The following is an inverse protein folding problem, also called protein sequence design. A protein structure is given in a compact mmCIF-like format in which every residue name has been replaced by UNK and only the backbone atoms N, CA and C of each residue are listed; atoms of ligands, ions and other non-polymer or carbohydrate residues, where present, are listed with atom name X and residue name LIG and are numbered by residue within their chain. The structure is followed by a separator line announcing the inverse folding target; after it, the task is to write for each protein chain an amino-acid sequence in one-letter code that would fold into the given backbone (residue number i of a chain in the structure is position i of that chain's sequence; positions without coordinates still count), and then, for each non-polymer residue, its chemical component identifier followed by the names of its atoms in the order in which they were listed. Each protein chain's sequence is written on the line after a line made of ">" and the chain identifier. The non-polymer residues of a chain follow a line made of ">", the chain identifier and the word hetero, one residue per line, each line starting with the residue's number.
data_IF_945903868929
#
_entry.id   IF_945903868929
#
_cell.length_a   1.000
_cell.length_b   1.000
_cell.length_c   1.000
_cell.angle_alpha   90.00
_cell.angle_beta   90.00
_cell.angle_gamma   90.00
#
_symmetry.space_group_name_H-M   'P 1'
#
loop_
_entity.id
_entity.type
_entity.pdbx_description
1 polymer ?
#
# COMPACT_ATOMS: atom_id res chain seq x y z
N UNK A 1 20.56 -40.96 68.46
CA UNK A 1 20.74 -41.65 67.29
C UNK A 1 19.62 -42.01 66.83
N UNK A 2 19.46 -41.06 65.94
CA UNK A 2 18.25 -40.73 64.46
C UNK A 2 18.65 -40.65 63.12
N UNK A 3 18.43 -41.58 62.18
CA UNK A 3 18.66 -41.69 60.72
C UNK A 3 18.02 -41.15 60.01
N UNK A 4 18.34 -40.14 59.36
CA UNK A 4 17.70 -39.05 58.68
C UNK A 4 17.75 -39.73 57.58
N UNK A 5 16.47 -40.33 56.41
CA UNK A 5 16.51 -41.04 55.13
C UNK A 5 16.13 -39.82 54.83
N UNK A 6 17.16 -39.40 53.39
CA UNK A 6 17.34 -38.58 52.14
C UNK A 6 16.48 -39.36 51.41
N UNK A 7 14.66 -39.13 50.80
CA UNK A 7 14.36 -39.18 49.45
C UNK A 7 15.11 -38.53 48.32
N UNK A 8 15.60 -38.88 47.22
CA UNK A 8 15.66 -38.09 45.83
C UNK A 8 14.58 -38.01 45.41
N UNK A 9 14.45 -36.84 44.85
CA UNK A 9 13.22 -36.26 43.85
C UNK A 9 13.80 -36.41 42.64
N UNK A 10 13.56 -37.54 42.05
CA UNK A 10 13.49 -37.61 40.55
C UNK A 10 12.74 -36.52 39.42
N UNK A 11 13.83 -35.31 39.12
CA UNK A 11 13.19 -34.81 38.12
C UNK A 11 12.56 -35.22 36.58
N UNK A 12 11.27 -36.23 36.41
CA UNK A 12 10.99 -35.82 34.81
C UNK A 12 11.81 -34.93 34.10
N UNK A 13 12.51 -34.58 32.98
CA UNK A 13 12.74 -34.06 31.93
C UNK A 13 11.37 -34.01 31.18
N UNK A 14 10.39 -33.42 30.87
CA UNK A 14 9.70 -32.70 30.05
C UNK A 14 10.36 -33.14 28.49
N UNK A 15 9.77 -33.74 28.18
CA UNK A 15 10.44 -34.01 26.23
C UNK A 15 9.72 -32.71 25.51
N UNK A 16 10.64 -31.92 25.63
CA UNK A 16 10.43 -30.85 24.13
C UNK A 16 10.00 -31.12 22.88
N UNK A 17 8.59 -30.91 23.08
CA UNK A 17 7.71 -31.45 21.22
C UNK A 17 8.75 -30.50 20.85
N UNK A 18 9.39 -31.13 19.86
CA UNK A 18 10.13 -30.71 18.87
C UNK A 18 9.35 -29.53 17.92
N UNK A 19 9.87 -28.41 17.54
CA UNK A 19 8.64 -27.66 16.96
C UNK A 19 8.72 -28.32 15.15
N UNK A 20 7.18 -28.37 14.48
CA UNK A 20 7.15 -28.74 13.48
C UNK A 20 8.23 -28.60 12.69
N UNK A 21 9.06 -29.20 11.66
CA UNK A 21 9.76 -28.90 10.56
C UNK A 21 9.06 -27.93 9.03
N UNK A 22 9.66 -26.79 9.03
CA UNK A 22 8.96 -26.21 8.22
C UNK A 22 8.41 -26.68 7.07
N UNK A 23 7.23 -26.83 6.80
CA UNK A 23 6.83 -27.56 5.42
C UNK A 23 7.00 -27.21 4.34
N UNK A 24 8.48 -28.03 3.75
CA UNK A 24 9.02 -27.52 2.40
C UNK A 24 8.48 -27.19 1.16
N UNK A 25 8.03 -25.64 1.07
CA UNK A 25 7.01 -24.94 0.24
C UNK A 25 7.32 -25.75 -1.30
N UNK A 26 6.42 -25.65 -1.86
CA UNK A 26 5.81 -26.28 -3.13
C UNK A 26 7.07 -25.44 -4.04
N UNK A 27 8.00 -26.00 -5.19
CA UNK A 27 8.29 -25.12 -6.05
C UNK A 27 7.50 -23.92 -7.29
N UNK A 28 7.45 -23.38 -7.89
CA UNK A 28 7.46 -22.48 -8.77
C UNK A 28 7.61 -23.38 -10.18
N UNK A 29 6.75 -22.99 -11.08
CA UNK A 29 6.75 -23.11 -12.47
C UNK A 29 7.91 -21.47 -12.74
N UNK A 30 9.12 -22.12 -13.66
CA UNK A 30 10.07 -20.62 -14.56
C UNK A 30 9.12 -19.51 -14.64
N UNK A 31 9.61 -18.62 -14.05
CA UNK A 31 9.16 -16.96 -14.47
C UNK A 31 9.64 -16.57 -15.49
N UNK A 32 8.94 -16.09 -16.24
CA UNK A 32 8.96 -15.22 -17.45
C UNK A 32 9.39 -13.87 -17.15
N UNK A 33 11.19 -13.76 -17.58
CA UNK A 33 10.90 -12.22 -16.99
C UNK A 33 11.03 -11.22 -18.76
N UNK A 34 10.88 -9.88 -18.40
CA UNK A 34 10.48 -9.28 -19.54
C UNK A 34 11.57 -7.54 -18.79
N UNK A 35 12.01 -7.04 -19.48
CA UNK A 35 12.20 -5.35 -19.53
C UNK A 35 11.09 -4.58 -19.19
N UNK A 36 9.68 -4.83 -20.03
CA UNK A 36 8.71 -4.04 -20.70
C UNK A 36 7.30 -4.63 -19.70
N UNK A 37 7.30 -5.76 -18.79
CA UNK A 37 6.49 -6.07 -18.38
C UNK A 37 6.56 -6.87 -16.65
N UNK A 38 5.95 -6.76 -15.79
CA UNK A 38 5.86 -7.51 -14.48
C UNK A 38 6.19 -9.01 -14.68
N UNK A 39 7.07 -9.60 -13.67
CA UNK A 39 7.60 -11.14 -14.21
C UNK A 39 5.97 -12.01 -14.17
N UNK A 40 6.23 -13.06 -15.06
CA UNK A 40 5.10 -13.90 -15.42
C UNK A 40 5.37 -15.14 -14.90
N UNK A 41 4.25 -15.69 -14.30
CA UNK A 41 4.37 -17.09 -13.86
C UNK A 41 3.02 -17.78 -14.64
N UNK A 42 3.37 -18.55 -15.07
CA UNK A 42 1.91 -19.41 -16.29
C UNK A 42 1.98 -20.46 -15.66
N UNK A 43 0.45 -20.42 -15.20
CA UNK A 43 0.07 -22.12 -14.45
C UNK A 43 -1.37 -22.22 -14.95
N UNK A 44 -1.37 -24.07 -14.55
CA UNK A 44 -2.95 -24.45 -14.90
C UNK A 44 -2.67 -26.00 -13.59
N UNK A 45 -3.03 -24.88 -12.64
CA UNK A 45 -3.28 -25.98 -11.30
C UNK A 45 -4.62 -27.26 -11.96
N UNK A 46 -4.58 -28.29 -11.28
CA UNK A 46 -5.39 -29.28 -10.89
C UNK A 46 -6.49 -29.36 -10.00
N UNK A 47 -5.48 -28.42 -9.24
CA UNK A 47 -6.14 -28.18 -7.68
C UNK A 47 -6.86 -26.59 -7.53
N UNK A 48 -7.75 -26.38 -6.25
CA UNK A 48 -8.79 -25.21 -6.43
C UNK A 48 -7.31 -24.40 -6.46
N UNK A 49 -7.69 -22.77 -6.79
CA UNK A 49 -6.96 -21.88 -6.62
C UNK A 49 -6.25 -21.61 -5.26
N UNK A 50 -7.03 -21.48 -4.21
CA UNK A 50 -6.63 -21.29 -2.81
C UNK A 50 -5.38 -22.60 -2.61
N UNK A 51 -6.00 -23.76 -2.94
CA UNK A 51 -4.93 -24.68 -2.10
C UNK A 51 -3.60 -24.33 -2.91
N UNK A 52 -3.57 -23.91 -4.11
CA UNK A 52 -2.25 -23.75 -5.10
C UNK A 52 -1.48 -22.67 -4.30
N UNK A 53 -2.26 -21.74 -4.32
CA UNK A 53 -1.48 -20.58 -3.98
C UNK A 53 -1.51 -20.72 -2.33
N UNK A 54 -1.86 -21.08 -1.34
CA UNK A 54 -1.14 -21.91 0.09
C UNK A 54 -0.06 -23.06 0.06
N UNK A 55 -0.07 -23.88 -1.01
CA UNK A 55 0.81 -24.69 -0.96
C UNK A 55 2.34 -23.81 -1.46
N UNK A 56 2.16 -22.61 -2.01
CA UNK A 56 3.40 -22.16 -2.93
C UNK A 56 3.36 -20.68 -2.02
N UNK A 57 2.84 -20.17 -1.37
CA UNK A 57 2.81 -19.31 0.05
C UNK A 57 4.78 -18.85 -0.35
N UNK A 58 5.38 -19.56 0.82
CA UNK A 58 6.75 -19.19 0.63
C UNK A 58 7.31 -19.30 -0.78
N UNK A 59 7.02 -19.83 -2.05
CA UNK A 59 7.82 -19.42 -2.87
C UNK A 59 7.60 -18.66 -3.93
N UNK A 60 5.84 -18.32 -3.51
CA UNK A 60 5.76 -16.91 -4.26
C UNK A 60 5.87 -15.84 -3.39
N UNK A 61 6.10 -15.31 -2.36
CA UNK A 61 6.70 -14.95 -1.76
C UNK A 61 8.20 -14.79 -1.67
N UNK A 62 9.00 -15.50 -1.60
CA UNK A 62 10.42 -15.36 -2.19
C UNK A 62 10.86 -14.58 -3.43
N UNK A 63 9.71 -15.07 -4.56
CA UNK A 63 9.75 -14.60 -6.04
C UNK A 63 9.90 -12.99 -5.67
N UNK A 64 7.83 -12.84 -4.82
CA UNK A 64 8.15 -10.94 -4.79
C UNK A 64 9.04 -10.48 -4.38
N UNK A 65 10.02 -10.74 -2.95
CA UNK A 65 10.97 -10.23 -2.52
C UNK A 65 12.70 -10.27 -3.66
N UNK A 66 12.84 -11.06 -4.74
CA UNK A 66 13.35 -11.43 -5.37
C UNK A 66 13.13 -10.03 -6.85
N UNK A 67 11.88 -10.37 -7.02
CA UNK A 67 11.91 -9.30 -8.55
C UNK A 67 10.74 -8.25 -8.25
N UNK A 68 9.85 -8.09 -6.74
CA UNK A 68 9.66 -6.62 -6.33
C UNK A 68 7.98 -6.98 -6.77
N UNK A 69 7.42 -7.45 -7.61
CA UNK A 69 6.54 -8.06 -8.05
C UNK A 69 6.21 -9.43 -8.79
N UNK A 70 4.78 -10.18 -8.86
CA UNK A 70 4.78 -11.13 -9.77
C UNK A 70 3.36 -11.29 -9.89
N UNK A 71 3.49 -11.26 -11.37
CA UNK A 71 1.77 -11.96 -12.01
C UNK A 71 1.56 -13.05 -12.21
N UNK A 72 0.15 -13.67 -11.82
CA UNK A 72 0.40 -15.27 -11.75
C UNK A 72 -0.90 -15.05 -12.48
N UNK A 73 -1.02 -16.16 -13.87
CA UNK A 73 -2.06 -16.26 -14.60
C UNK A 73 -2.25 -17.45 -15.33
N UNK A 74 -3.52 -17.56 -14.88
CA UNK A 74 -4.30 -19.34 -14.97
C UNK A 74 -4.72 -19.61 -14.17
N UNK A 75 -5.05 -18.99 -13.11
CA UNK A 75 -5.45 -19.18 -11.80
C UNK A 75 -6.57 -19.67 -11.99
N UNK A 76 -7.71 -18.69 -12.57
CA UNK A 76 -8.93 -19.38 -13.21
C UNK A 76 -10.32 -18.72 -12.05
N UNK A 77 -9.18 -17.69 -11.23
CA UNK A 77 -10.04 -16.94 -10.72
C UNK A 77 -11.25 -16.35 -10.75
N UNK A 78 -12.79 -16.77 -10.43
CA UNK A 78 -14.35 -16.28 -11.21
C UNK A 78 -14.89 -15.07 -9.87
N UNK A 79 -14.40 -15.31 -9.26
CA UNK A 79 -15.67 -14.46 -7.95
C UNK A 79 -14.65 -14.35 -7.13
N UNK A 80 -15.26 -13.24 -6.50
CA UNK A 80 -14.72 -12.63 -4.41
C UNK A 80 -14.27 -13.55 -3.68
N UNK A 81 -15.35 -14.57 -3.63
CA UNK A 81 -15.31 -15.61 -2.53
C UNK A 81 -13.60 -16.30 -3.11
N UNK A 82 -13.88 -16.61 -3.93
CA UNK A 82 -12.41 -17.45 -4.67
C UNK A 82 -11.17 -16.84 -4.34
N UNK A 83 -11.42 -15.22 -4.69
CA UNK A 83 -10.12 -14.33 -4.84
C UNK A 83 -9.77 -14.43 -3.13
N UNK A 84 -10.60 -13.80 -2.08
CA UNK A 84 -10.46 -13.70 -1.02
C UNK A 84 -9.81 -15.17 -0.18
N UNK A 85 -10.12 -15.94 -1.13
CA UNK A 85 -9.98 -17.47 -0.60
C UNK A 85 -8.01 -17.96 -0.61
N UNK A 86 -8.14 -17.33 -1.75
CA UNK A 86 -6.67 -17.34 -2.33
C UNK A 86 -5.79 -16.02 -1.52
N UNK A 87 -6.12 -14.86 -1.00
CA UNK A 87 -5.35 -14.09 -0.25
C UNK A 87 -5.12 -14.27 1.09
N UNK A 88 -6.22 -15.26 1.55
CA UNK A 88 -5.73 -15.55 2.80
C UNK A 88 -5.30 -17.20 2.85
N UNK A 89 -5.04 -17.72 1.71
CA UNK A 89 -3.98 -18.50 1.26
C UNK A 89 -2.36 -17.75 1.55
N UNK A 90 -2.35 -16.59 0.89
CA UNK A 90 -1.31 -15.92 0.87
C UNK A 90 -0.01 -15.50 2.26
N UNK A 91 -1.20 -14.63 2.71
CA UNK A 91 -0.95 -13.87 4.15
C UNK A 91 -2.13 -14.24 5.42
N UNK A 92 -1.00 -14.30 6.47
CA UNK A 92 -1.63 -14.43 7.77
C UNK A 92 -2.98 -13.15 7.76
N UNK A 93 -2.19 -12.41 7.96
CA UNK A 93 -3.12 -11.06 8.50
C UNK A 93 -3.27 -10.15 7.17
N UNK A 94 -4.72 -9.56 6.88
CA UNK A 94 -5.25 -8.91 6.03
C UNK A 94 -5.77 -8.02 6.68
N UNK A 95 -5.73 -6.34 5.97
CA UNK A 95 -5.65 -4.98 6.87
C UNK A 95 -6.74 -5.10 6.65
N UNK A 96 -7.68 -4.13 7.33
CA UNK A 96 -8.79 -3.06 7.31
C UNK A 96 -8.79 -2.16 7.01
N UNK A 97 -9.16 -1.59 6.03
CA UNK A 97 -8.59 -0.43 5.17
C UNK A 97 -9.30 0.87 5.84
N UNK A 98 -8.40 1.97 6.29
CA UNK A 98 -8.76 3.19 7.13
C UNK A 98 -8.13 4.24 6.53
N UNK A 99 -8.26 5.31 7.08
CA UNK A 99 -8.22 7.07 6.53
C UNK A 99 -8.46 6.48 4.27
N UNK A 100 -9.32 5.68 4.05
CA UNK A 100 -9.81 5.78 2.73
C UNK A 100 -10.05 7.29 1.77
N UNK A 101 -9.25 7.53 0.77
CA UNK A 101 -9.94 8.99 -0.02
C UNK A 101 -10.99 8.29 -0.94
N UNK A 102 -11.61 7.59 -0.78
CA UNK A 102 -12.19 7.22 -1.90
C UNK A 102 -12.97 5.77 -1.44
N UNK A 103 -14.24 5.69 -1.77
CA UNK A 103 -15.07 4.81 -1.53
C UNK A 103 -14.57 3.12 -1.82
N UNK A 104 -14.69 2.28 -1.33
CA UNK A 104 -14.11 0.91 -1.81
C UNK A 104 -15.52 -0.16 -1.43
N UNK A 105 -15.82 -1.04 -2.28
CA UNK A 105 -17.28 -2.28 -2.02
C UNK A 105 -15.87 -3.19 -1.41
N UNK A 106 -16.58 -4.32 -0.37
CA UNK A 106 -15.83 -4.67 0.72
C UNK A 106 -16.74 -5.78 0.52
N UNK A 107 -16.11 -6.85 -0.13
CA UNK A 107 -16.65 -8.43 -0.81
C UNK A 107 -16.51 -8.98 0.34
N UNK A 108 -15.51 -8.85 1.92
CA UNK A 108 -15.04 -9.73 2.65
C UNK A 108 -14.39 -8.88 3.66
N UNK A 109 -13.59 -9.70 4.56
CA UNK A 109 -12.82 -9.26 5.49
C UNK A 109 -11.47 -8.94 4.57
N UNK A 110 -10.68 -8.00 4.87
CA UNK A 110 -9.36 -7.56 3.99
C UNK A 110 -9.51 -7.86 2.31
N UNK A 111 -10.95 -8.14 1.84
CA UNK A 111 -11.14 -7.81 0.09
C UNK A 111 -11.56 -6.98 -0.52
N UNK A 112 -11.07 -5.68 -0.90
CA UNK A 112 -11.97 -4.89 -1.49
C UNK A 112 -11.77 -4.76 -2.75
N UNK A 113 -13.12 -3.51 -3.98
CA UNK A 113 -12.69 -3.49 -4.95
C UNK A 113 -11.26 -2.66 -4.73
N UNK A 114 -10.64 -2.27 -6.26
CA UNK A 114 -10.19 -0.93 -6.32
C UNK A 114 -11.11 -0.03 -6.16
N UNK A 115 -10.01 1.09 -5.83
CA UNK A 115 -10.34 2.48 -5.06
C UNK A 115 -11.12 2.70 -6.69
N UNK A 116 -12.66 3.63 -6.47
CA UNK A 116 -13.37 4.55 -7.12
C UNK A 116 -12.97 5.73 -7.57
N UNK A 117 -12.18 6.05 -8.65
CA UNK A 117 -11.52 6.66 -9.60
C UNK A 117 -12.18 6.83 -10.76
N UNK A 118 -12.18 8.21 -11.68
CA UNK A 118 -13.10 7.92 -12.88
C UNK A 118 -12.01 7.40 -14.09
N UNK A 119 -12.82 6.41 -14.76
CA UNK A 119 -12.15 5.53 -15.74
C UNK A 119 -11.23 6.10 -16.57
N UNK A 120 -11.65 7.39 -17.00
CA UNK A 120 -11.04 8.14 -17.96
C UNK A 120 -9.34 8.70 -17.72
N UNK A 121 -9.52 8.86 -16.34
CA UNK A 121 -8.08 9.43 -15.61
C UNK A 121 -6.97 8.20 -14.85
N UNK A 122 -6.23 8.83 -14.93
CA UNK A 122 -4.68 7.62 -14.50
C UNK A 122 -5.16 8.04 -12.86
N UNK A 123 -4.60 7.14 -12.61
CA UNK A 123 -4.24 7.01 -11.38
C UNK A 123 -2.71 7.15 -11.05
N UNK A 124 -1.94 8.29 -11.11
CA UNK A 124 -0.69 8.31 -10.78
C UNK A 124 0.19 7.34 -9.76
N UNK A 125 1.06 6.81 -9.87
CA UNK A 125 2.11 6.27 -9.10
C UNK A 125 2.51 6.07 -7.83
N UNK A 126 1.85 5.40 -7.20
CA UNK A 126 2.29 5.48 -5.42
C UNK A 126 2.20 4.17 -4.84
N UNK A 127 2.55 4.31 -3.59
CA UNK A 127 2.41 3.08 -2.68
C UNK A 127 1.47 3.01 -1.58
N UNK A 128 0.97 2.03 -1.72
CA UNK A 128 -0.66 1.68 -1.20
C UNK A 128 -0.87 2.21 0.13
N UNK A 129 -1.36 2.71 0.75
CA UNK A 129 -1.51 3.76 2.39
C UNK A 129 -0.07 3.89 3.04
N UNK A 130 1.05 4.42 2.03
CA UNK A 130 1.88 5.23 2.66
C UNK A 130 2.08 6.47 3.61
N UNK A 131 0.83 6.97 3.39
CA UNK A 131 0.52 8.40 4.56
C UNK A 131 -0.06 7.47 6.01
N UNK A 132 -0.09 6.13 6.44
CA UNK A 132 -0.16 5.61 7.29
C UNK A 132 1.08 4.96 8.33
N UNK A 133 0.43 5.65 9.74
CA UNK A 133 2.11 4.80 10.49
C UNK A 133 1.68 3.27 10.61
N UNK A 134 1.21 2.44 9.66
CA UNK A 134 0.91 0.83 9.15
C UNK A 134 0.35 0.99 7.77
N UNK A 135 1.21 0.34 7.04
CA UNK A 135 0.78 -0.19 5.60
C UNK A 135 0.81 -1.55 5.22
N UNK A 136 0.28 -1.69 4.42
CA UNK A 136 0.78 -3.23 4.06
C UNK A 136 2.08 -2.67 3.31
N UNK A 137 2.58 -4.53 3.68
CA UNK A 137 3.92 -5.05 2.91
C UNK A 137 3.99 -5.83 2.18
N UNK A 138 2.92 -6.25 2.13
CA UNK A 138 2.41 -6.88 0.35
C UNK A 138 0.40 -6.55 0.26
N UNK A 139 0.86 -6.17 -1.79
CA UNK A 139 -0.44 -6.04 -2.18
C UNK A 139 -0.81 -6.78 -2.96
N UNK A 140 -1.69 -7.05 -2.95
CA UNK A 140 -2.66 -8.30 -3.63
C UNK A 140 -3.93 -7.97 -4.71
N UNK A 141 -3.51 -8.22 -5.91
CA UNK A 141 -4.48 -7.55 -7.14
C UNK A 141 -5.12 -8.41 -7.49
N UNK A 142 -6.16 -8.82 -8.12
CA UNK A 142 -7.21 -10.10 -8.62
C UNK A 142 -7.88 -9.58 -9.84
N UNK A 143 -7.43 -9.67 -10.63
CA UNK A 143 -8.50 -9.10 -11.92
C UNK A 143 -9.74 -10.38 -12.20
N UNK A 144 -11.15 -10.19 -11.67
CA UNK A 144 -11.90 -10.41 -12.05
C UNK A 144 -12.96 -10.50 -13.91
N UNK A 145 -12.52 -8.77 -13.74
CA UNK A 145 -12.93 -8.54 -15.73
C UNK A 145 -12.09 -7.75 -15.53
N UNK A 146 -11.20 -8.07 -16.74
CA UNK A 146 -10.12 -7.07 -17.64
C UNK A 146 -11.09 -6.02 -18.90
N UNK A 147 -10.74 -4.60 -18.31
CA UNK A 147 -11.26 -3.62 -19.16
C UNK A 147 -11.07 -4.14 -20.83
N UNK A 148 -11.65 -3.53 -21.97
CA UNK A 148 -11.87 -3.39 -23.06
C UNK A 148 -10.72 -2.56 -23.61
N UNK A 149 -10.12 -1.73 -22.88
CA UNK A 149 -8.99 -0.87 -23.90
C UNK A 149 -8.47 -0.34 -22.49
N UNK A 150 -6.82 -0.12 -22.10
CA UNK A 150 -6.40 -0.11 -20.86
C UNK A 150 -6.54 -0.43 -19.91
N UNK A 151 -6.44 -0.07 -18.67
CA UNK A 151 -6.76 -0.28 -17.47
C UNK A 151 -5.55 -1.06 -17.02
N UNK A 152 -4.77 -1.57 -17.58
CA UNK A 152 -3.34 -2.18 -17.06
C UNK A 152 -3.00 -1.61 -15.33
N UNK A 153 -2.44 -1.99 -14.67
CA UNK A 153 -1.51 -1.90 -13.23
C UNK A 153 -0.24 -1.23 -14.19
N UNK A 154 0.36 -0.47 -13.69
CA UNK A 154 1.83 -0.30 -13.55
C UNK A 154 2.81 -0.57 -12.53
N UNK A 155 3.79 -0.97 -12.71
CA UNK A 155 4.80 -1.31 -11.61
C UNK A 155 5.83 -0.33 -11.94
N UNK A 156 6.63 0.36 -10.80
CA UNK A 156 7.60 1.05 -10.79
C UNK A 156 8.61 -0.02 -9.47
N UNK A 157 9.94 0.10 -9.95
CA UNK A 157 10.85 -0.07 -8.80
C UNK A 157 11.59 0.97 -8.38
N UNK A 158 10.98 1.64 -6.87
CA UNK A 158 10.72 2.97 -6.29
C UNK A 158 12.71 2.83 -5.83
N UNK A 159 13.45 2.25 -6.09
CA UNK A 159 15.15 1.97 -5.66
C UNK A 159 15.41 2.79 -6.85
N UNK A 160 15.25 2.16 -8.36
CA UNK A 160 15.22 2.95 -9.59
C UNK A 160 14.84 4.22 -9.73
N UNK A 161 13.38 4.71 -9.50
CA UNK A 161 13.16 5.70 -9.08
C UNK A 161 13.58 6.67 -8.35
N UNK A 162 14.26 6.71 -7.52
CA UNK A 162 14.70 7.18 -6.26
C UNK A 162 16.02 7.68 -7.05
N UNK A 163 17.13 6.86 -7.76
CA UNK A 163 17.93 7.26 -8.25
C UNK A 163 18.17 8.19 -9.32
N UNK A 164 17.27 7.96 -9.96
CA UNK A 164 16.96 8.86 -11.32
C UNK A 164 15.84 10.29 -11.13
N UNK A 165 15.70 10.25 -9.55
CA UNK A 165 15.09 11.69 -9.28
C UNK A 165 16.16 12.68 -8.95
N UNK A 166 16.29 13.91 -9.17
CA UNK A 166 17.47 15.19 -8.69
C UNK A 166 17.55 14.90 -7.71
N UNK A 167 19.11 14.80 -7.20
CA UNK A 167 19.79 14.50 -5.96
C UNK A 167 18.91 16.43 -5.15
N UNK A 168 19.26 16.82 -5.31
CA UNK A 168 18.76 17.73 -4.77
C UNK A 168 16.77 18.02 -4.08
N UNK A 169 16.02 17.23 -4.92
CA UNK A 169 15.16 17.14 -4.52
C UNK A 169 14.92 15.65 -3.37
N UNK A 170 15.54 14.32 -4.22
CA UNK A 170 15.77 13.47 -3.10
C UNK A 170 16.18 14.04 -1.55
N UNK A 171 17.18 14.49 -1.37
CA UNK A 171 17.79 15.14 -0.38
C UNK A 171 16.97 15.46 0.68
N UNK A 172 15.77 16.64 0.25
CA UNK A 172 14.79 17.76 0.94
C UNK A 172 13.40 16.50 1.16
N UNK A 173 13.61 15.64 0.26
CA UNK A 173 12.58 14.79 1.08
C UNK A 173 12.88 13.93 1.81
N UNK A 174 14.24 13.38 2.21
CA UNK A 174 15.01 12.91 2.66
C UNK A 174 14.75 13.20 4.56
N UNK A 175 15.41 14.43 4.20
CA UNK A 175 15.87 15.19 5.11
C UNK A 175 14.37 15.60 6.14
N UNK A 176 13.11 16.08 5.07
CA UNK A 176 11.64 16.80 5.97
C UNK A 176 10.65 16.03 5.62
N UNK A 177 10.53 14.92 4.83
CA UNK A 177 9.19 14.40 4.46
C UNK A 177 8.90 14.49 3.97
N UNK A 178 7.31 14.58 3.40
CA UNK A 178 6.37 15.11 3.26
C UNK A 178 5.22 14.92 3.87
N UNK A 179 4.40 16.15 3.85
CA UNK A 179 3.16 16.43 4.59
C UNK A 179 1.88 16.28 3.50
N UNK A 180 0.69 15.24 4.33
CA UNK A 180 -0.51 15.16 3.17
C UNK A 180 -1.33 15.77 4.43
N UNK A 181 -2.06 16.77 3.29
CA UNK A 181 -3.38 17.89 3.89
C UNK A 181 -4.47 16.87 3.47
N UNK A 182 -5.46 17.13 4.50
CA UNK A 182 -6.83 17.08 3.79
C UNK A 182 -7.97 17.39 4.69
N UNK A 183 -8.51 17.93 4.22
CA UNK A 183 -10.39 18.73 4.33
C UNK A 183 -11.40 18.15 4.50
N UNK A 184 -11.81 17.78 5.34
CA UNK A 184 -13.64 17.14 4.95
C UNK A 184 -14.22 17.55 6.02
N UNK A 185 -15.53 18.05 4.80
CA UNK A 185 -16.75 18.43 4.36
C UNK A 185 -17.59 17.53 3.72
N UNK A 186 -18.96 18.04 3.81
CA UNK A 186 -19.94 17.25 3.49
C UNK A 186 -20.19 17.26 1.91
N UNK A 187 -19.33 18.54 1.38
CA UNK A 187 -19.19 18.79 -0.28
C UNK A 187 -18.45 17.89 -0.75
N UNK A 188 -17.10 18.21 -0.52
CA UNK A 188 -16.30 17.29 -1.43
C UNK A 188 -15.14 16.52 -1.03
N UNK A 189 -14.93 15.15 -1.81
CA UNK A 189 -13.99 14.47 -0.94
C UNK A 189 -14.46 13.61 -0.23
N UNK A 190 -13.88 12.93 0.89
CA UNK A 190 -14.67 11.33 1.99
C UNK A 190 -15.09 12.39 3.14
N UNK A 191 -16.52 12.40 3.41
CA UNK A 191 -16.59 12.97 5.11
C UNK A 191 -15.67 12.64 6.10
N UNK A 192 -15.86 12.76 7.60
CA UNK A 192 -15.06 12.20 8.23
C UNK A 192 -15.97 10.46 8.33
N UNK A 193 -17.40 10.73 8.79
CA UNK A 193 -17.66 9.35 9.03
C UNK A 193 -16.90 8.12 7.55
N UNK A 194 -16.65 8.51 6.86
CA UNK A 194 -16.53 7.48 5.42
C UNK A 194 -15.25 7.23 5.54
N UNK A 195 -14.02 8.52 6.18
CA UNK A 195 -12.20 8.01 6.28
C UNK A 195 -12.58 7.77 7.81
N UNK A 196 -12.86 7.98 8.34
CA UNK A 196 -12.87 7.65 10.23
C UNK A 196 -13.62 6.16 10.26
N UNK A 197 -14.83 5.79 9.61
CA UNK A 197 -16.27 5.15 10.15
C UNK A 197 -16.21 5.24 11.37
N UNK A 198 -16.76 6.67 11.58
CA UNK A 198 -17.74 7.30 12.47
C UNK A 198 -17.11 8.79 12.34
N UNK A 199 -18.26 9.68 12.58
CA UNK A 199 -18.14 10.87 13.07
C UNK A 199 -18.21 11.64 14.54
N UNK A 200 -18.08 10.76 15.43
CA UNK A 200 -17.85 11.27 17.01
C UNK A 200 -16.07 11.58 17.05
N UNK A 201 -16.14 13.37 16.99
CA UNK A 201 -14.88 14.02 17.23
C UNK A 201 -14.29 13.03 18.36
N UNK A 202 -14.33 12.85 19.73
CA UNK A 202 -13.57 12.23 20.44
C UNK A 202 -12.97 10.73 19.82
N UNK A 203 -13.84 10.22 19.45
CA UNK A 203 -13.03 9.04 18.68
C UNK A 203 -12.03 9.13 17.26
N UNK A 204 -12.37 10.15 16.48
CA UNK A 204 -11.84 10.48 16.01
C UNK A 204 -10.35 11.31 16.33
N UNK A 205 -10.47 12.15 16.95
CA UNK A 205 -9.41 12.93 17.53
C UNK A 205 -8.44 11.92 18.63
N UNK A 206 -8.90 10.78 18.94
CA UNK A 206 -8.13 10.00 19.74
C UNK A 206 -7.24 9.07 18.63
N UNK A 207 -8.12 8.62 17.75
CA UNK A 207 -7.73 7.85 16.27
C UNK A 207 -6.09 8.75 16.13
N UNK A 208 -6.50 9.98 15.45
CA UNK A 208 -5.39 11.10 15.06
C UNK A 208 -4.15 11.51 15.98
N UNK A 209 -4.56 10.90 17.28
CA UNK A 209 -3.32 11.60 18.33
C UNK A 209 -2.06 10.04 18.31
N UNK A 210 -3.32 9.07 17.87
CA UNK A 210 -2.49 7.83 18.07
C UNK A 210 -1.41 7.58 16.74
N UNK A 211 -2.38 8.09 15.72
CA UNK A 211 -1.55 7.68 14.13
C UNK A 211 -0.83 9.06 14.24
N UNK A 212 -0.32 9.87 14.63
CA UNK A 212 0.26 11.12 14.58
C UNK A 212 -0.41 12.11 13.07
N UNK A 213 -1.32 12.04 13.52
CA UNK A 213 -1.99 13.05 13.03
C UNK A 213 -2.70 14.37 13.44
N UNK A 214 -2.14 15.43 13.14
CA UNK A 214 -2.77 16.45 13.77
C UNK A 214 -4.13 16.99 13.28
N UNK A 215 -4.91 17.37 13.84
CA UNK A 215 -6.22 17.76 13.47
C UNK A 215 -6.55 19.35 13.99
N UNK A 216 -7.36 20.06 12.64
CA UNK A 216 -8.02 21.62 13.54
C UNK A 216 -9.51 21.67 12.91
N UNK A 217 -10.06 21.86 13.71
CA UNK A 217 -11.80 21.74 13.53
C UNK A 217 -12.11 23.37 13.12
N UNK A 218 -12.81 23.38 12.25
CA UNK A 218 -13.61 24.44 11.93
C UNK A 218 -14.71 25.04 12.72
N UNK A 219 -15.06 26.29 13.20
CA UNK A 219 -16.30 26.46 13.58
C UNK A 219 -17.83 25.87 12.98
N UNK A 220 -17.73 25.58 11.60
CA UNK A 220 -18.61 25.25 10.80
C UNK A 220 -18.76 23.40 11.06
N UNK A 221 -17.80 22.75 11.58
CA UNK A 221 -17.57 21.64 11.66
C UNK A 221 -16.58 20.66 10.80
N UNK A 222 -16.37 21.57 9.35
CA UNK A 222 -15.26 21.04 8.72
C UNK A 222 -14.01 20.39 9.79
N UNK A 223 -13.38 19.15 9.56
CA UNK A 223 -12.06 18.52 9.96
C UNK A 223 -11.03 18.92 8.83
N UNK A 224 -10.00 19.66 9.45
CA UNK A 224 -8.27 19.69 8.71
C UNK A 224 -7.87 18.70 9.57
N UNK A 225 -6.43 17.85 8.68
CA UNK A 225 -5.75 17.22 8.79
C UNK A 225 -4.35 17.38 8.19
N UNK A 226 -3.23 17.00 9.18
CA UNK A 226 -2.12 17.04 8.62
C UNK A 226 -1.33 16.20 9.10
N UNK A 227 -0.87 15.56 8.27
CA UNK A 227 0.14 14.11 8.39
C UNK A 227 1.42 14.20 8.31
N UNK A 228 2.44 14.07 8.58
CA UNK A 228 4.36 14.13 8.65
C UNK A 228 4.28 12.81 8.14
N UNK A 229 4.95 12.49 6.74
CA UNK A 229 5.48 11.23 6.47
C UNK A 229 7.32 10.94 5.98
N UNK A 230 7.66 10.30 6.30
CA UNK A 230 8.97 9.84 5.34
C UNK A 230 8.97 9.42 3.93
N UNK A 231 9.73 10.01 3.14
CA UNK A 231 9.56 10.04 1.47
C UNK A 231 9.91 9.16 0.86
N UNK A 232 11.45 8.74 2.18
CA UNK A 232 12.19 7.76 1.96
C UNK A 232 12.32 6.54 2.89
N UNK A 233 11.95 5.09 2.38
CA UNK A 233 12.67 4.03 3.70
C UNK A 233 13.42 3.21 3.06
N UNK A 234 14.29 2.58 3.99
CA UNK A 234 15.05 1.74 3.87
C UNK A 234 14.81 0.39 3.42
N UNK A 235 14.12 -0.47 2.24
CA UNK A 235 13.62 -1.73 2.29
C UNK A 235 14.36 -2.84 3.46
N UNK A 236 13.26 -3.53 4.15
CA UNK A 236 13.46 -4.47 5.36
C UNK A 236 14.65 -5.44 4.94
N UNK A 237 14.10 -6.37 3.39
CA UNK A 237 15.25 -7.36 3.22
C UNK A 237 16.18 -6.90 2.27
N UNK A 238 16.03 -6.27 1.27
CA UNK A 238 16.98 -5.74 0.07
C UNK A 238 18.06 -5.19 1.01
N UNK A 239 17.60 -4.24 1.92
CA UNK A 239 18.62 -2.88 2.15
C UNK A 239 18.12 -1.41 1.29
N UNK A 240 17.55 -2.32 0.25
CA UNK A 240 17.59 -0.84 -0.39
C UNK A 240 16.46 0.56 -0.37
N UNK A 241 17.04 2.14 -0.91
CA UNK A 241 16.35 3.08 -0.26
C UNK A 241 15.44 3.08 -1.61
N UNK A 242 14.28 2.79 -0.58
CA UNK A 242 12.74 3.29 -1.94
C UNK A 242 12.12 4.77 -1.54
N UNK A 243 11.82 5.16 -2.81
CA UNK A 243 11.04 6.02 -2.88
C UNK A 243 9.89 5.81 -2.48
N UNK A 244 9.29 5.89 -1.24
CA UNK A 244 8.01 5.39 -0.44
C UNK A 244 6.85 6.74 -0.50
N UNK A 245 5.97 7.08 -1.33
CA UNK A 245 5.22 7.94 -0.85
C UNK A 245 3.70 8.01 -1.91
N UNK A 246 3.05 8.99 -1.72
CA UNK A 246 1.57 9.33 -2.73
C UNK A 246 2.12 10.48 -3.04
N UNK A 247 3.14 11.41 -2.91
CA UNK A 247 3.59 13.14 -2.93
C UNK A 247 2.52 13.08 -4.50
N UNK A 248 3.25 12.85 -5.47
CA UNK A 248 2.81 12.80 -7.21
C UNK A 248 1.16 12.66 -6.74
N UNK A 249 0.66 11.08 -6.79
CA UNK A 249 -1.13 10.89 -6.63
C UNK A 249 -2.00 12.05 -5.77
N UNK A 250 -1.28 12.46 -4.56
CA UNK A 250 -2.34 12.95 -3.83
C UNK A 250 -2.09 14.47 -4.42
N UNK A 251 -1.50 14.99 -4.91
CA UNK A 251 -0.87 16.66 -5.45
C UNK A 251 -2.03 17.13 -5.64
N UNK A 252 -2.45 18.65 -5.66
CA UNK A 252 -3.26 19.30 -6.79
C UNK A 252 -3.13 19.37 -7.39
N UNK A 253 -1.54 19.37 -8.33
CA UNK A 253 -1.27 18.98 -9.93
C UNK A 253 -1.92 18.20 -10.72
N UNK A 254 -2.54 17.09 -10.00
CA UNK A 254 -2.79 15.71 -10.86
C UNK A 254 -4.02 15.92 -11.16
N UNK A 255 -5.07 17.08 -10.39
CA UNK A 255 -6.59 17.36 -10.77
C UNK A 255 -6.48 18.01 -12.22
N UNK A 256 -7.24 17.60 -12.73
CA UNK A 256 -8.18 18.50 -13.99
C UNK A 256 -7.72 19.80 -13.79
N UNK A 257 -7.04 20.95 -14.33
CA UNK A 257 -6.77 22.57 -14.02
C UNK A 257 -7.94 23.05 -14.04
N UNK A 258 -9.34 22.80 -14.66
CA UNK A 258 -10.31 23.62 -14.56
C UNK A 258 -11.48 22.54 -13.26
N UNK A 259 -11.16 21.79 -12.86
CA UNK A 259 -11.60 21.16 -11.85
C UNK A 259 -10.82 21.86 -10.27
N UNK A 260 -9.41 22.05 -10.55
CA UNK A 260 -8.31 22.77 -9.61
C UNK A 260 -8.71 23.70 -9.32
N UNK A 261 -9.07 24.96 -10.24
CA UNK A 261 -8.96 25.95 -9.95
C UNK A 261 -10.75 26.33 -9.55
N UNK A 262 -11.28 25.92 -9.71
CA UNK A 262 -13.03 25.66 -9.35
C UNK A 262 -12.75 25.46 -7.97
N UNK A 263 -12.21 24.68 -7.48
CA UNK A 263 -12.18 23.89 -5.98
C UNK A 263 -11.12 25.32 -5.33
N UNK A 264 -10.03 25.71 -5.53
CA UNK A 264 -9.00 26.99 -4.97
C UNK A 264 -9.99 28.01 -4.90
N UNK A 265 -11.17 28.48 -5.99
CA UNK A 265 -11.82 29.69 -5.75
C UNK A 265 -12.75 29.37 -4.96
N UNK A 266 -13.48 28.52 -4.80
CA UNK A 266 -14.02 27.78 -3.41
C UNK A 266 -14.47 27.76 -2.47
N UNK A 267 -12.66 27.02 -1.89
CA UNK A 267 -12.32 26.48 -0.99
C UNK A 267 -11.11 26.95 -0.46
N UNK A 268 -10.51 27.81 -1.35
CA UNK A 268 -8.92 28.07 -1.00
C UNK A 268 -8.10 26.84 -1.37
N UNK A 269 -6.62 26.81 -1.39
CA UNK A 269 -5.72 25.85 -1.65
C UNK A 269 -5.43 25.09 -0.26
N UNK A 270 -6.07 25.39 0.91
CA UNK A 270 -6.16 24.51 2.39
C UNK A 270 -7.32 24.13 2.33
N UNK A 271 -8.02 24.10 1.61
CA UNK A 271 -9.66 23.50 1.53
C UNK A 271 -9.68 22.68 0.45
N UNK A 272 -9.00 22.00 -0.24
CA UNK A 272 -8.86 21.42 -1.28
C UNK A 272 -9.48 20.09 -0.21
N UNK A 273 -9.61 18.70 -1.01
CA UNK A 273 -9.89 17.39 0.30
C UNK A 273 -8.24 16.71 0.16
N UNK A 274 -7.27 17.09 -0.49
CA UNK A 274 -6.10 16.32 -0.31
C UNK A 274 -5.45 17.13 -1.32
N UNK A 275 -4.21 17.50 -0.34
CA UNK A 275 -2.60 18.31 -0.72
C UNK A 275 -1.88 17.47 -0.39
N UNK A 276 -0.65 17.46 -1.11
CA UNK A 276 0.58 17.36 -0.71
C UNK A 276 1.27 18.73 -0.64
N UNK A 277 2.26 18.35 0.04
CA UNK A 277 3.17 19.66 0.51
C UNK A 277 4.68 19.16 0.83
N UNK A 278 6.10 19.81 0.92
CA UNK A 278 6.96 19.39 1.89
C UNK A 278 7.04 19.45 3.14
N UNK A 279 7.98 18.27 4.01
CA UNK A 279 7.99 17.91 4.97
C UNK A 279 7.75 19.11 6.47
N UNK A 280 8.43 20.32 5.52
CA UNK A 280 8.20 21.58 6.47
C UNK A 280 7.11 22.33 6.19
N UNK A 281 6.33 22.04 5.37
CA UNK A 281 5.04 22.64 5.15
C UNK A 281 4.86 23.79 3.80
N UNK A 282 6.19 23.99 2.90
CA UNK A 282 6.28 24.51 2.03
C UNK A 282 5.22 23.80 0.55
N UNK A 283 4.99 24.62 -0.46
CA UNK A 283 4.21 24.05 -1.56
C UNK A 283 4.99 23.38 -2.32
N UNK A 284 4.61 22.11 -2.93
CA UNK A 284 5.30 21.15 -4.10
C UNK A 284 5.05 22.17 -5.43
N UNK A 285 5.97 22.81 -5.93
CA UNK A 285 5.33 23.27 -7.35
C UNK A 285 4.65 22.07 -8.37
N UNK A 286 4.35 22.49 -9.64
CA UNK A 286 3.60 21.82 -10.79
C UNK A 286 4.80 21.06 -11.61
N UNK A 287 6.20 21.54 -11.14
CA UNK A 287 7.08 21.49 -12.39
C UNK A 287 8.21 19.98 -11.43
N UNK A 288 7.68 20.21 -9.96
CA UNK A 288 8.54 18.78 -9.50
C UNK A 288 7.36 17.74 -9.40
N UNK A 289 6.08 18.38 -9.29
CA UNK A 289 4.88 16.61 -9.45
C UNK A 289 5.12 16.23 -11.00
N UNK A 290 5.68 16.75 -11.86
CA UNK A 290 5.17 16.54 -13.66
C UNK A 290 7.03 15.52 -13.32
N UNK A 291 8.08 16.14 -13.07
CA UNK A 291 9.17 15.75 -12.94
C UNK A 291 9.30 14.26 -12.32
N UNK A 292 8.46 13.98 -11.37
CA UNK A 292 8.10 12.91 -10.19
C UNK A 292 7.05 11.74 -11.58
N UNK A 293 6.33 12.19 -11.66
CA UNK A 293 5.48 11.35 -12.75
C UNK A 293 6.55 11.22 -13.97
N UNK A 294 6.97 11.83 -14.71
CA UNK A 294 8.18 11.45 -15.71
C UNK A 294 9.56 10.47 -15.14
N UNK A 295 9.61 10.65 -14.01
CA UNK A 295 10.56 9.93 -14.17
C UNK A 295 9.85 8.54 -13.13
N UNK A 296 8.85 8.38 -12.93
CA UNK A 296 7.80 7.13 -12.79
C UNK A 296 7.47 6.63 -13.75
N UNK A 297 6.96 7.28 -14.82
CA UNK A 297 6.86 6.59 -16.18
C UNK A 297 7.83 6.00 -16.85
N UNK A 298 9.01 6.60 -16.71
CA UNK A 298 10.52 6.22 -17.41
C UNK A 298 10.25 4.89 -17.15
N UNK A 299 10.28 4.36 -15.68
CA UNK A 299 10.62 3.36 -14.92
C UNK A 299 9.24 2.43 -14.72
N UNK A 300 8.11 2.15 -15.14
CA UNK A 300 6.98 1.64 -15.56
C UNK A 300 6.74 0.55 -16.52
N UNK A 301 6.49 -0.34 -15.91
CA UNK A 301 6.62 -1.70 -16.61
C UNK A 301 4.77 -2.03 -16.49
N UNK A 302 4.53 -2.68 -17.48
CA UNK A 302 2.86 -2.96 -17.85
C UNK A 302 3.01 -4.61 -18.27
N UNK A 303 1.74 -4.84 -18.16
CA UNK A 303 0.68 -6.06 -18.60
C UNK A 303 -0.59 -5.92 -18.23
N UNK A 304 -1.45 -6.18 -20.07
CA UNK A 304 -2.74 -6.13 -19.62
C UNK A 304 -3.16 -7.26 -18.77
N UNK A 305 -4.33 -7.13 -18.40
CA UNK A 305 -4.66 -7.91 -17.33
C UNK A 305 -5.81 -9.19 -18.29
N UNK A 306 -5.71 -10.05 -17.73
CA UNK A 306 -6.90 -11.31 -18.33
C UNK A 306 -7.51 -11.75 -16.67
N UNK A 307 -8.67 -11.82 -16.98
CA UNK A 307 -9.53 -12.14 -15.88
C UNK A 307 -9.02 -13.47 -15.48
N UNK A 308 -9.10 -13.96 -14.19
CA UNK A 308 -8.51 -14.90 -13.49
C UNK A 308 -7.24 -14.59 -12.96
N UNK A 309 -6.29 -12.95 -13.06
CA UNK A 309 -4.76 -13.05 -13.08
C UNK A 309 -5.48 -12.75 -11.61
N UNK A 310 -3.66 -12.71 -11.23
CA UNK A 310 -3.25 -12.83 -9.29
C UNK A 310 -1.70 -11.69 -9.86
N UNK A 311 -1.94 -10.61 -9.51
CA UNK A 311 -0.66 -9.53 -8.94
C UNK A 311 -0.10 -9.78 -7.70
N UNK A 312 1.42 -10.16 -7.22
CA UNK A 312 1.22 -9.81 -5.73
C UNK A 312 3.03 -8.51 -6.25
N UNK A 313 2.84 -7.79 -4.94
CA UNK A 313 3.39 -6.63 -5.11
C UNK A 313 3.87 -6.33 -3.81
N UNK A 314 5.45 -6.23 -4.01
CA UNK A 314 6.01 -5.74 -2.67
C UNK A 314 5.62 -3.99 -2.38
N UNK A 315 5.11 -3.74 -1.77
CA UNK A 315 4.16 -2.36 -1.52
C UNK A 315 5.69 -1.65 -1.17
N UNK A 316 6.26 -2.14 -0.61
CA UNK A 316 7.69 -1.15 0.25
C UNK A 316 8.70 -1.06 -0.82
N UNK A 317 8.52 -1.56 -2.08
CA UNK A 317 9.71 -1.80 -2.83
C UNK A 317 9.48 -1.00 -4.26
N UNK A 318 7.90 -1.79 -4.94
CA UNK A 318 7.49 -1.13 -5.94
C UNK A 318 5.92 -0.31 -5.38
N UNK A 319 6.15 1.09 -6.41
CA UNK A 319 5.22 1.64 -6.42
C UNK A 319 4.33 0.92 -7.63
N UNK A 320 2.62 1.40 -7.96
CA UNK A 320 1.82 0.84 -8.87
C UNK A 320 0.64 2.27 -9.18
N UNK A 321 0.21 1.73 -10.16
CA UNK A 321 -0.53 2.82 -11.19
C UNK A 321 -1.72 2.23 -11.54
N UNK A 322 -2.58 2.91 -12.29
CA UNK A 322 -3.79 2.42 -12.81
C UNK A 322 -3.95 3.33 -14.25
N UNK A 323 -3.81 2.59 -15.80
CA UNK A 323 -4.04 3.34 -16.51
C UNK A 323 -5.82 3.65 -17.20
N UNK A 324 -5.71 4.75 -17.61
CA UNK A 324 -7.32 5.01 -17.83
C UNK A 324 -7.94 3.70 -18.62
N UNK A 325 -9.10 3.74 -18.68
CA UNK A 325 -9.55 2.48 -19.65
C UNK A 325 -11.14 2.75 -19.94
N UNK A 326 -11.82 1.94 -20.77
CA UNK A 326 -12.46 1.82 -21.62
C UNK A 326 -13.67 0.43 -20.88
N UNK A 327 -14.66 0.43 -21.10
CA UNK A 327 -15.86 -1.10 -20.80
C UNK A 327 -15.57 -1.23 -19.51
N UNK A 328 -16.20 -2.39 -19.15
CA UNK A 328 -16.14 -2.82 -17.97
C UNK A 328 -14.84 -3.29 -16.94
N UNK A 329 -14.51 -3.18 -15.82
CA UNK A 329 -13.78 -3.66 -14.93
C UNK A 329 -13.27 -3.85 -13.77
N UNK A 330 -13.28 -4.80 -13.17
CA UNK A 330 -13.37 -5.54 -11.68
C UNK A 330 -12.22 -6.17 -11.28
N UNK A 331 -11.02 -5.56 -10.49
CA UNK A 331 -10.22 -5.74 -9.74
C UNK A 331 -10.20 -5.77 -8.29
N UNK A 332 -9.98 -7.13 -7.61
CA UNK A 332 -10.11 -6.97 -6.19
C UNK A 332 -8.36 -6.39 -5.37
N UNK A 333 -8.67 -6.25 -3.98
CA UNK A 333 -7.49 -5.65 -3.70
C UNK A 333 -7.63 -6.28 -2.12
N UNK A 334 -6.43 -6.42 -1.92
CA UNK A 334 -5.86 -7.38 -0.60
C UNK A 334 -4.86 -6.88 0.12
N UNK A 335 -5.04 -5.81 1.46
CA UNK A 335 -3.98 -5.31 2.06
C UNK A 335 -3.28 -6.17 2.78
N UNK A 336 -2.19 -6.81 2.42
CA UNK A 336 -1.69 -7.58 3.62
C UNK A 336 -0.54 -7.14 3.95
N UNK A 337 -0.23 -8.48 5.10
CA UNK A 337 1.42 -8.35 6.09
C UNK A 337 1.77 -7.01 5.97
N UNK A 338 0.77 -6.20 7.56
CA UNK A 338 0.89 -5.00 8.21
C UNK A 338 2.73 -4.91 8.31
N UNK A 339 3.04 -3.50 8.35
CA UNK A 339 4.57 -3.23 8.35
C UNK A 339 4.22 -1.92 8.66
N UNK A 340 5.36 -0.97 9.84
CA UNK A 340 5.93 -0.07 10.00
C UNK A 340 6.57 1.21 9.44
N UNK A 341 6.30 2.10 8.48
CA UNK A 341 7.55 2.86 7.69
C UNK A 341 8.67 3.21 8.41
N UNK A 342 8.00 3.65 10.19
CA UNK A 342 9.06 4.22 11.00
C UNK A 342 10.08 3.19 11.13
N UNK A 343 9.71 1.73 11.38
CA UNK A 343 11.10 1.18 11.59
C UNK A 343 11.87 0.98 10.33
N UNK A 344 11.68 0.96 9.32
CA UNK A 344 12.88 1.25 8.09
C UNK A 344 13.25 2.82 7.34
N UNK A 345 13.71 3.51 8.59
CA UNK A 345 13.91 4.72 7.72
C UNK A 345 15.44 4.69 7.60
N UNK A 346 16.03 5.59 6.60
CA UNK A 346 17.04 5.80 6.75
C UNK A 346 17.44 6.89 7.54
N UNK A 347 18.60 6.95 8.85
CA UNK A 347 18.46 7.68 9.54
C UNK A 347 17.59 8.38 10.71
N UNK A 348 17.30 8.34 11.96
CA UNK A 348 16.31 8.40 12.82
C UNK A 348 15.66 10.21 12.02
N UNK A 349 14.77 10.15 11.93
CA UNK A 349 13.83 11.82 12.30
C UNK A 349 14.26 11.85 13.76
N UNK A 350 14.40 13.37 14.11
CA UNK A 350 14.02 13.02 15.86
C UNK A 350 12.75 13.04 16.31
N UNK A 351 12.60 12.08 17.23
CA UNK A 351 10.89 11.96 17.47
C UNK A 351 10.73 13.30 18.11
N UNK A 352 9.77 14.25 17.90
CA UNK A 352 9.12 15.16 19.03
C UNK A 352 8.86 14.01 20.40
N UNK A 353 10.08 13.91 21.08
CA UNK A 353 9.58 13.57 22.34
C UNK A 353 8.31 15.03 22.94
N UNK A 354 7.44 14.37 23.40
CA UNK A 354 6.63 14.87 24.45
C UNK A 354 6.94 15.64 25.47
N UNK A 355 7.22 16.75 25.05
CA UNK A 355 7.32 17.72 26.45
C UNK A 355 5.74 17.76 27.07
N UNK A 356 6.50 17.23 28.48
CA UNK A 356 5.38 16.40 29.15
C UNK A 356 5.04 18.00 30.08
#
# INVERSE_FOLDING_TARGET
>A
MSFLSRRAAGRRRKDAAAAPSPATALPLPDIELSTDSPPLLTVSPAEPAARWAAGRRDSLRAAVAEHGSVLVRGLGLRDAAEVGAVFRGLTDTLMTEREAFAPRRTYGRGVYSSTAWPPNQPMCMHHESSYGVQVPGLLLLACLEAAERGGATGIADSAAVLAALPAELTERFERDGWLLTRSYNDEIGASVAEAFGTDDRTVVEAYCRAHSIDVDWGPDGTLRTRQRRPAVLRHPVSGHRCWFNQIAFLSEWTMDAEVREYLVDLYGADGLPFNTRYGDGEPIGADVVETLNEVYEAHTVRRPWRPGDLLLVDNLRCAHSREPYQGPREVLVGLADPVRPADFRPGGFPTKESSV
#
